data_IF_581931148561
#
_entry.id   IF_581931148561
#
_cell.length_a   1.000
_cell.length_b   1.000
_cell.length_c   1.000
_cell.angle_alpha   90.00
_cell.angle_beta   90.00
_cell.angle_gamma   90.00
#
_symmetry.space_group_name_H-M   'P 1'
#
loop_
_entity.id
_entity.type
_entity.pdbx_description
1 polymer ?
#
# COMPACT_ATOMS: atom_id res chain seq x y z
N UNK A 1 11.67 -22.92 -2.56
CA UNK A 1 10.78 -21.93 -1.95
C UNK A 1 10.01 -21.12 -3.27
N UNK A 2 11.03 -20.29 -3.68
CA UNK A 2 10.63 -19.09 -4.64
C UNK A 2 9.96 -19.31 -6.01
N UNK A 3 10.84 -20.43 -6.51
CA UNK A 3 9.88 -21.06 -7.58
C UNK A 3 8.97 -21.62 -7.32
N UNK A 4 8.70 -22.40 -6.39
CA UNK A 4 7.33 -22.66 -6.01
C UNK A 4 6.08 -21.69 -5.47
N UNK A 5 6.55 -20.27 -4.71
CA UNK A 5 5.64 -19.49 -4.76
C UNK A 5 5.33 -18.82 -6.34
N UNK A 6 6.38 -18.99 -7.08
CA UNK A 6 5.94 -18.10 -8.29
C UNK A 6 5.13 -19.25 -9.33
N UNK A 7 5.02 -20.33 -8.45
CA UNK A 7 4.23 -21.74 -9.63
C UNK A 7 2.51 -21.34 -8.90
N UNK A 8 2.66 -21.46 -8.16
CA UNK A 8 1.63 -21.31 -6.71
C UNK A 8 0.76 -19.54 -7.38
N UNK A 9 1.52 -18.49 -7.49
CA UNK A 9 0.58 -17.68 -7.67
C UNK A 9 0.23 -17.81 -9.29
N UNK A 10 1.19 -18.46 -9.94
CA UNK A 10 0.56 -18.85 -11.63
C UNK A 10 -0.77 -19.94 -11.89
N UNK A 11 -0.88 -20.52 -10.63
CA UNK A 11 -1.84 -21.46 -10.66
C UNK A 11 -3.62 -21.16 -10.22
N UNK A 12 -2.64 -20.00 -9.29
CA UNK A 12 -4.39 -19.65 -8.72
C UNK A 12 -5.08 -18.57 -8.57
N UNK A 13 -3.86 -17.49 -10.06
CA UNK A 13 -4.49 -16.02 -10.32
C UNK A 13 -5.56 -15.86 -10.96
N UNK A 14 -6.12 -16.26 -11.08
CA UNK A 14 -8.02 -16.42 -11.28
C UNK A 14 -8.94 -17.21 -10.11
N UNK A 15 -7.83 -17.46 -8.94
CA UNK A 15 -8.59 -18.24 -7.87
C UNK A 15 -8.90 -17.17 -6.84
N UNK A 16 -7.53 -16.88 -6.06
CA UNK A 16 -7.44 -15.62 -5.18
C UNK A 16 -7.67 -14.74 -5.73
N UNK A 17 -8.18 -13.58 -4.78
CA UNK A 17 -8.80 -12.01 -5.15
C UNK A 17 -7.54 -11.32 -5.68
N UNK A 18 -7.05 -10.98 -4.50
CA UNK A 18 -5.53 -10.49 -4.73
C UNK A 18 -4.89 -10.46 -5.86
N UNK A 19 -4.58 -11.87 -6.15
CA UNK A 19 -3.81 -12.60 -7.11
C UNK A 19 -4.57 -11.92 -9.11
N UNK A 20 -6.13 -11.71 -8.94
CA UNK A 20 -6.62 -11.52 -10.19
C UNK A 20 -6.47 -10.09 -10.33
N UNK A 21 -6.85 -9.32 -9.09
CA UNK A 21 -6.23 -8.17 -9.37
C UNK A 21 -4.93 -7.14 -9.87
N UNK A 22 -3.84 -8.12 -9.07
CA UNK A 22 -2.67 -7.73 -9.42
C UNK A 22 -2.08 -8.25 -10.72
N UNK A 23 -2.83 -9.40 -11.20
CA UNK A 23 -2.59 -9.43 -12.58
C UNK A 23 -3.38 -8.84 -14.04
N UNK A 24 -4.64 -8.33 -13.68
CA UNK A 24 -5.83 -7.06 -14.27
C UNK A 24 -5.15 -5.90 -14.72
N UNK A 25 -4.85 -5.89 -15.89
CA UNK A 25 -4.15 -4.78 -16.91
C UNK A 25 -5.50 -4.32 -17.57
N UNK A 26 -5.94 -2.90 -18.06
CA UNK A 26 -5.97 -2.30 -16.65
C UNK A 26 -6.69 -2.47 -15.38
N UNK A 27 -6.12 -1.85 -13.97
CA UNK A 27 -6.76 -2.49 -12.90
C UNK A 27 -8.65 -2.62 -12.94
N UNK A 28 -9.21 -3.60 -13.16
CA UNK A 28 -10.75 -3.50 -13.17
C UNK A 28 -11.38 -3.09 -11.75
N UNK A 29 -10.71 -3.46 -10.57
CA UNK A 29 -10.58 -3.21 -9.25
C UNK A 29 -9.86 -2.51 -8.42
N UNK A 30 -9.86 -1.74 -7.13
CA UNK A 30 -8.75 -1.84 -6.23
C UNK A 30 -8.24 -2.88 -5.39
N UNK A 31 -7.19 -3.04 -5.21
CA UNK A 31 -6.69 -4.22 -4.09
C UNK A 31 -7.08 -3.74 -2.59
N UNK A 32 -7.67 -4.82 -1.96
CA UNK A 32 -8.35 -4.66 -0.76
C UNK A 32 -7.03 -5.36 0.33
N UNK A 33 -7.22 -5.05 1.81
CA UNK A 33 -6.83 -5.58 2.33
C UNK A 33 -7.18 -6.99 2.93
N UNK A 34 -8.22 -7.25 2.88
CA UNK A 34 -9.06 -8.75 3.32
C UNK A 34 -8.58 -9.75 1.52
N UNK A 35 -8.25 -8.83 0.70
CA UNK A 35 -7.97 -9.91 -0.02
C UNK A 35 -6.40 -10.01 -0.38
N UNK A 36 -5.63 -9.59 0.34
CA UNK A 36 -4.36 -9.88 0.81
C UNK A 36 -4.38 -10.96 2.27
N UNK A 37 -4.97 -10.69 3.01
CA UNK A 37 -5.25 -11.81 4.33
C UNK A 37 -5.81 -13.21 3.32
N UNK A 38 -7.08 -12.93 2.26
CA UNK A 38 -7.21 -14.20 1.62
C UNK A 38 -5.51 -15.02 0.81
N UNK A 39 -5.05 -14.30 0.42
CA UNK A 39 -4.17 -14.82 0.24
C UNK A 39 -2.85 -15.18 0.89
N UNK A 40 -2.98 -14.52 1.71
CA UNK A 40 -1.82 -14.68 3.05
C UNK A 40 -2.27 -16.04 3.69
N UNK A 41 -3.89 -16.30 4.23
CA UNK A 41 -4.25 -17.67 4.65
C UNK A 41 -4.00 -18.68 3.67
N UNK A 42 -4.04 -18.58 2.26
CA UNK A 42 -3.50 -19.55 1.15
C UNK A 42 -2.42 -20.18 1.05
N UNK A 43 -1.57 -19.42 1.23
CA UNK A 43 -0.01 -19.72 1.32
C UNK A 43 0.09 -20.36 2.49
N UNK A 44 0.25 -19.95 3.70
CA UNK A 44 0.26 -20.53 5.18
C UNK A 44 -0.52 -21.89 5.62
N UNK A 45 -1.41 -22.17 4.79
CA UNK A 45 -2.10 -23.82 4.68
C UNK A 45 -1.13 -24.55 4.46
N UNK A 46 -0.95 -25.88 4.52
CA UNK A 46 -0.39 -27.02 3.90
C UNK A 46 -0.66 -27.27 2.43
N UNK A 47 -0.16 -27.51 1.57
CA UNK A 47 1.43 -28.01 1.86
C UNK A 47 2.19 -27.24 1.93
N UNK A 48 1.93 -25.64 1.83
CA UNK A 48 3.45 -24.40 1.42
C UNK A 48 3.85 -23.84 2.77
N UNK A 49 3.15 -23.83 3.80
CA UNK A 49 3.27 -23.41 5.06
C UNK A 49 4.29 -22.15 5.13
N UNK A 50 3.79 -21.37 4.22
CA UNK A 50 4.96 -20.08 4.02
C UNK A 50 4.36 -18.79 4.64
N UNK A 51 4.81 -17.91 5.56
CA UNK A 51 4.82 -16.78 5.36
C UNK A 51 5.71 -15.25 4.62
N UNK A 52 5.48 -14.06 4.80
CA UNK A 52 5.84 -13.09 4.49
C UNK A 52 7.24 -12.97 4.78
N UNK A 53 7.78 -12.68 6.30
CA UNK A 53 9.39 -13.13 6.37
C UNK A 53 9.80 -14.06 5.33
N UNK A 54 9.59 -15.31 5.60
CA UNK A 54 9.66 -16.43 4.74
C UNK A 54 10.07 -16.39 3.44
N UNK A 55 9.40 -15.77 2.72
CA UNK A 55 9.57 -15.55 1.14
C UNK A 55 10.38 -14.81 1.09
N UNK A 56 10.38 -13.15 1.80
CA UNK A 56 11.29 -12.15 1.36
C UNK A 56 12.55 -12.36 1.38
N UNK A 57 13.12 -13.41 2.51
CA UNK A 57 14.17 -13.76 3.01
C UNK A 57 14.75 -14.93 1.60
N UNK A 58 14.14 -15.41 1.24
CA UNK A 58 14.18 -16.39 0.39
C UNK A 58 14.21 -15.92 -1.06
N UNK A 59 13.94 -14.72 -1.03
CA UNK A 59 13.91 -13.61 -2.33
C UNK A 59 15.31 -12.87 -2.29
N UNK A 60 15.71 -12.34 -1.00
CA UNK A 60 16.83 -11.28 -0.55
C UNK A 60 17.87 -12.47 -0.71
N UNK A 61 17.78 -13.85 -0.69
CA UNK A 61 18.68 -14.55 -0.58
C UNK A 61 19.44 -15.09 -2.08
N UNK A 62 18.68 -14.99 -2.91
CA UNK A 62 18.25 -15.27 -4.74
C UNK A 62 19.11 -13.90 -5.15
N UNK A 63 18.83 -12.58 -5.02
CA UNK A 63 18.55 -11.35 -5.94
C UNK A 63 19.02 -10.28 -4.53
N UNK A 64 19.92 -10.63 -3.61
CA UNK A 64 20.34 -9.25 -2.93
C UNK A 64 20.71 -7.82 -3.33
N UNK A 65 21.10 -8.28 -5.27
CA UNK A 65 21.24 -6.53 -5.47
C UNK A 65 19.34 -5.52 -5.49
N UNK A 66 18.53 -6.75 -5.58
CA UNK A 66 17.58 -6.38 -6.07
C UNK A 66 16.45 -6.05 -5.19
N UNK A 67 16.82 -6.59 -3.34
CA UNK A 67 15.90 -6.57 -2.64
C UNK A 67 16.29 -5.55 -1.72
N UNK A 68 15.64 -4.51 -1.47
CA UNK A 68 15.99 -3.36 -0.22
C UNK A 68 15.38 -4.26 1.31
N UNK A 69 15.03 -3.68 2.00
CA UNK A 69 15.22 -3.56 3.64
C UNK A 69 15.29 -4.79 4.19
N UNK A 70 16.19 -6.33 4.00
CA UNK A 70 15.81 -7.06 4.26
C UNK A 70 16.08 -7.37 5.99
N UNK A 71 15.88 -6.57 6.57
CA UNK A 71 16.29 -6.41 8.49
C UNK A 71 14.77 -6.33 9.06
N UNK A 72 13.99 -5.41 8.15
CA UNK A 72 13.31 -4.60 8.75
C UNK A 72 12.37 -5.90 8.79
N UNK A 73 11.16 -6.17 9.75
CA UNK A 73 10.01 -6.61 9.92
C UNK A 73 8.79 -6.55 9.04
N UNK A 74 8.69 -7.46 8.54
CA UNK A 74 7.52 -7.96 7.58
C UNK A 74 6.17 -7.44 8.37
N UNK A 75 5.56 -6.66 6.93
CA UNK A 75 3.60 -6.77 7.66
C UNK A 75 3.40 -7.51 6.35
N UNK A 76 1.44 -8.10 6.23
CA UNK A 76 1.20 -8.36 5.77
C UNK A 76 0.65 -7.46 4.02
N UNK A 77 0.97 -6.09 4.53
CA UNK A 77 0.73 -5.45 2.87
C UNK A 77 2.52 -6.03 1.95
N UNK A 78 3.13 -6.58 2.67
CA UNK A 78 4.63 -7.12 2.05
C UNK A 78 4.57 -8.12 1.08
N UNK A 79 3.49 -8.49 0.83
CA UNK A 79 2.67 -9.51 0.57
C UNK A 79 2.59 -9.37 -1.07
N UNK A 80 2.21 -7.91 -1.63
CA UNK A 80 1.53 -6.92 -2.72
C UNK A 80 3.39 -6.77 -3.52
N UNK A 81 3.99 -6.24 -2.79
CA UNK A 81 5.74 -6.45 -3.03
C UNK A 81 6.26 -7.58 -3.63
N UNK A 82 5.95 -8.83 -2.93
CA UNK A 82 6.36 -10.11 -3.07
C UNK A 82 5.71 -10.71 -4.40
N UNK A 83 4.58 -10.32 -4.38
CA UNK A 83 3.77 -11.35 -5.51
C UNK A 83 3.64 -9.66 -6.77
N UNK A 84 3.95 -9.00 -7.24
CA UNK A 84 4.60 -7.66 -8.19
C UNK A 84 5.81 -8.41 -8.30
N UNK A 85 7.03 -8.69 -7.62
CA UNK A 85 8.27 -8.95 -7.58
C UNK A 85 7.99 -9.92 -8.61
N UNK A 86 7.33 -10.99 -7.85
CA UNK A 86 7.72 -12.56 -8.58
C UNK A 86 6.93 -12.75 -9.82
N UNK A 87 5.69 -11.39 -10.18
CA UNK A 87 5.49 -11.34 -11.51
C UNK A 87 6.27 -10.58 -11.92
N UNK A 88 7.52 -10.30 -12.10
CA UNK A 88 8.11 -9.50 -12.74
C UNK A 88 7.19 -8.54 -13.18
N UNK A 89 6.31 -7.38 -12.74
CA UNK A 89 5.89 -6.42 -13.03
C UNK A 89 7.13 -5.25 -12.13
N UNK A 90 7.47 -5.76 -10.94
CA UNK A 90 8.43 -4.75 -10.71
C UNK A 90 9.82 -5.25 -10.62
N UNK A 91 10.74 -4.42 -11.15
CA UNK A 91 11.97 -4.90 -10.67
C UNK A 91 13.27 -5.15 -9.91
N UNK A 92 12.68 -4.44 -8.25
CA UNK A 92 13.12 -4.59 -7.38
C UNK A 92 11.70 -5.28 -6.07
N UNK A 93 12.42 -5.85 -5.43
CA UNK A 93 11.42 -6.07 -4.26
C UNK A 93 11.82 -5.16 -3.28
N UNK A 94 10.77 -4.13 -3.03
CA UNK A 94 10.99 -3.33 -1.81
C UNK A 94 9.52 -3.31 -1.15
N UNK A 95 10.24 -3.19 0.66
CA UNK A 95 8.66 -2.78 1.38
C UNK A 95 7.44 -2.00 1.01
N UNK A 96 5.99 -2.44 0.97
CA UNK A 96 4.66 -1.83 0.44
C UNK A 96 4.94 -0.87 1.15
N UNK A 97 5.28 -0.01 2.51
CA UNK A 97 5.19 1.08 3.17
C UNK A 97 6.46 2.00 2.58
N UNK A 98 7.56 1.72 2.11
CA UNK A 98 8.43 2.50 1.07
C UNK A 98 8.16 2.75 0.15
N UNK A 99 7.46 1.68 -0.34
CA UNK A 99 6.40 2.51 -1.85
C UNK A 99 5.43 3.15 -1.75
N UNK A 100 4.70 3.21 -0.71
CA UNK A 100 3.57 4.23 -0.36
C UNK A 100 4.21 5.82 0.34
N UNK A 101 5.02 5.32 0.58
CA UNK A 101 5.78 6.90 0.99
C UNK A 101 6.82 7.51 -0.02
N UNK A 102 7.04 6.83 -0.79
CA UNK A 102 7.82 7.02 -2.72
C UNK A 102 6.52 7.51 -2.91
N UNK A 103 5.29 6.62 -3.30
CA UNK A 103 3.89 7.79 -4.04
C UNK A 103 3.09 8.95 -3.27
N UNK A 104 3.47 8.73 -2.31
CA UNK A 104 2.74 9.50 -1.24
C UNK A 104 4.18 11.05 -1.28
N UNK A 105 5.17 11.10 -1.53
CA UNK A 105 6.15 12.01 -1.82
C UNK A 105 5.78 12.54 -2.96
N UNK A 106 5.72 11.45 -3.77
CA UNK A 106 5.80 12.19 -5.34
C UNK A 106 4.13 12.94 -5.67
N UNK A 107 3.39 12.41 -4.70
CA UNK A 107 2.23 13.03 -4.93
C UNK A 107 1.96 14.51 -4.45
N UNK A 108 2.53 14.52 -3.20
CA UNK A 108 2.57 16.02 -2.59
C UNK A 108 3.67 16.53 -3.35
N UNK A 109 4.43 16.49 -4.07
CA UNK A 109 5.41 16.91 -4.85
C UNK A 109 4.12 17.76 -6.63
N UNK A 110 3.39 17.20 -6.43
CA UNK A 110 2.69 17.90 -7.55
C UNK A 110 1.15 18.20 -7.19
N UNK A 111 0.56 18.33 -5.76
CA UNK A 111 0.20 19.07 -5.33
C UNK A 111 0.82 20.51 -4.95
N UNK A 112 2.04 20.70 -4.59
CA UNK A 112 2.59 21.94 -4.62
C UNK A 112 2.98 22.65 -5.97
N UNK A 113 2.75 21.85 -7.23
CA UNK A 113 2.85 22.42 -8.56
C UNK A 113 1.80 23.05 -9.15
N UNK A 114 0.59 22.65 -8.68
CA UNK A 114 -0.52 23.01 -9.03
C UNK A 114 -1.57 24.35 -8.29
N UNK A 115 -0.94 24.57 -6.85
CA UNK A 115 -0.87 25.79 -6.33
C UNK A 115 -0.44 26.92 -6.82
N UNK A 116 -0.17 27.54 -8.15
CA UNK A 116 0.16 28.72 -8.37
C UNK A 116 -1.04 29.87 -8.87
N UNK A 117 -0.38 31.24 -8.76
CA UNK A 117 -1.11 32.45 -8.77
C UNK A 117 -2.06 32.86 -8.32
N UNK A 118 -2.20 32.71 -6.99
CA UNK A 118 -2.59 33.95 -5.78
C UNK A 118 -2.67 33.79 -4.29
N UNK A 119 -2.84 32.47 -3.72
CA UNK A 119 -3.09 32.22 -2.43
C UNK A 119 -2.19 30.78 -1.92
N UNK A 120 -1.41 31.30 -0.98
CA UNK A 120 -0.37 30.20 -0.57
C UNK A 120 0.52 29.62 -1.55
N UNK A 121 1.72 29.41 -0.99
CA UNK A 121 2.80 29.08 -1.21
C UNK A 121 2.88 27.66 -0.71
N UNK A 122 2.13 27.24 0.14
CA UNK A 122 2.41 26.24 0.59
C UNK A 122 1.07 25.29 -0.04
N UNK A 123 1.01 23.92 -0.69
CA UNK A 123 -0.25 23.29 -0.86
C UNK A 123 -1.41 23.24 0.18
N UNK A 124 -0.58 22.91 1.72
CA UNK A 124 -1.00 22.42 2.73
C UNK A 124 -0.78 22.82 4.02
N UNK A 125 -1.37 23.17 4.95
CA UNK A 125 -1.02 23.97 6.35
C UNK A 125 -0.18 22.72 7.02
N UNK A 126 0.18 22.79 7.81
CA UNK A 126 0.79 22.34 8.91
C UNK A 126 0.07 20.81 9.65
N UNK A 127 -0.91 21.34 10.10
CA UNK A 127 -2.18 20.38 10.24
C UNK A 127 -2.85 19.81 9.31
N UNK A 128 -3.17 19.67 8.13
CA UNK A 128 -3.61 18.68 6.86
C UNK A 128 -2.14 18.15 6.63
N UNK A 129 -1.27 18.35 6.51
CA UNK A 129 -0.14 17.72 6.16
C UNK A 129 -0.06 16.67 7.31
N UNK A 130 0.10 16.81 8.74
CA UNK A 130 -0.10 15.74 9.51
C UNK A 130 -0.74 14.48 9.28
N UNK A 131 -2.18 15.42 8.88
CA UNK A 131 -3.44 14.43 8.69
C UNK A 131 -3.31 13.76 7.26
N UNK A 132 -2.20 14.29 6.12
CA UNK A 132 -1.82 13.45 5.25
C UNK A 132 -0.97 12.25 5.43
N UNK A 133 0.30 12.73 6.20
CA UNK A 133 0.73 11.73 7.22
C UNK A 133 0.14 10.38 7.51
N UNK A 134 -0.54 10.54 8.69
CA UNK A 134 -1.03 9.71 9.55
C UNK A 134 -1.93 8.75 8.29
N UNK A 135 -2.79 9.42 7.25
CA UNK A 135 -3.73 8.87 6.35
C UNK A 135 -2.59 7.47 5.37
N UNK A 136 -1.01 8.17 4.73
CA UNK A 136 -0.22 7.55 4.24
C UNK A 136 -0.13 6.54 5.38
N UNK A 137 0.10 6.54 6.63
CA UNK A 137 0.67 5.65 7.70
C UNK A 137 -0.57 4.53 7.62
N UNK A 138 -1.45 5.22 7.87
CA UNK A 138 -2.52 3.99 7.36
C UNK A 138 -2.75 3.06 6.22
N UNK A 139 -2.66 3.97 4.88
CA UNK A 139 -2.67 3.15 3.80
C UNK A 139 -1.74 2.34 3.73
N UNK A 140 -0.26 2.61 4.24
CA UNK A 140 1.07 1.61 4.14
C UNK A 140 0.79 0.04 5.29
N UNK A 141 -0.12 0.48 5.77
CA UNK A 141 -0.49 -0.68 6.88
C UNK A 141 -1.80 -1.49 6.67
N UNK A 142 -2.58 -0.93 5.83
CA UNK A 142 -3.88 -1.44 5.10
C UNK A 142 -4.52 -1.49 3.88
N UNK A 143 -3.20 -1.16 2.82
CA UNK A 143 -3.83 -1.19 1.64
C UNK A 143 -4.90 0.54 1.11
N UNK A 144 -5.50 0.93 1.79
CA UNK A 144 -6.46 1.86 1.79
C UNK A 144 -7.25 2.52 3.07
N UNK A 145 -7.52 3.79 2.84
CA UNK A 145 -8.53 4.42 3.68
C UNK A 145 -9.88 4.69 3.88
N UNK A 146 -10.38 4.46 4.54
CA UNK A 146 -12.10 4.50 4.45
C UNK A 146 -12.19 5.72 5.40
N UNK A 147 -13.64 6.24 5.02
CA UNK A 147 -13.96 7.24 6.51
C UNK A 147 -14.13 7.05 7.87
N UNK A 148 -15.17 5.40 7.85
CA UNK A 148 -14.87 4.86 9.38
C UNK A 148 -13.54 4.35 9.98
N UNK A 149 -12.56 4.44 9.01
CA UNK A 149 -11.16 4.36 10.11
C UNK A 149 -10.63 5.82 10.83
N UNK A 150 -11.10 6.74 10.40
CA UNK A 150 -11.08 8.33 11.00
C UNK A 150 -11.85 7.77 12.51
N UNK A 151 -12.95 7.01 12.50
CA UNK A 151 -13.30 6.73 13.94
C UNK A 151 -12.20 5.76 15.09
N UNK A 152 -11.09 5.37 14.06
CA UNK A 152 -9.97 4.35 14.86
C UNK A 152 -8.84 5.61 15.69
N UNK A 153 -8.31 4.44 16.55
CA UNK A 153 -6.97 5.37 16.58
C UNK A 153 -6.35 5.19 15.89
N UNK A 154 -4.84 6.46 15.42
CA UNK A 154 -4.56 7.16 16.31
C UNK A 154 -5.53 8.14 15.92
N UNK A 155 -6.64 8.52 14.97
CA UNK A 155 -6.96 9.58 14.21
C UNK A 155 -8.26 10.22 15.40
N UNK A 156 -8.39 9.12 16.08
CA UNK A 156 -9.63 9.45 16.81
C UNK A 156 -8.83 10.32 18.43
N UNK A 157 -7.90 10.08 18.13
CA UNK A 157 -6.96 10.47 19.66
C UNK A 157 -6.80 12.17 18.98
N UNK A 158 -6.61 12.27 17.64
CA UNK A 158 -6.70 13.92 17.32
C UNK A 158 -7.92 14.60 16.44
N UNK A 159 -8.80 13.67 16.96
CA UNK A 159 -10.15 14.42 16.88
C UNK A 159 -11.10 13.93 15.69
N UNK A 160 -10.81 12.70 15.36
CA UNK A 160 -11.25 12.12 14.28
C UNK A 160 -11.80 12.17 13.64
N UNK A 161 -13.06 11.90 12.54
CA UNK A 161 -13.62 12.38 11.09
C UNK A 161 -14.10 13.64 11.01
N UNK A 162 -14.39 14.27 12.33
CA UNK A 162 -15.05 15.85 12.64
C UNK A 162 -13.93 16.56 12.58
N UNK A 163 -12.81 16.41 13.13
CA UNK A 163 -11.58 17.64 12.55
C UNK A 163 -10.79 17.13 11.29
N UNK A 164 -10.55 15.62 10.47
CA UNK A 164 -10.15 16.11 9.19
C UNK A 164 -11.35 16.58 8.56
N UNK A 165 -12.71 16.44 8.71
CA UNK A 165 -13.37 17.13 7.77
C UNK A 165 -13.67 18.44 8.11
N UNK A 166 -13.26 19.18 9.32
CA UNK A 166 -12.72 20.53 9.20
C UNK A 166 -11.45 21.18 8.71
N UNK A 167 -10.09 19.95 8.17
CA UNK A 167 -9.40 20.35 7.86
C UNK A 167 -9.06 20.51 6.05
N UNK A 168 -10.07 19.63 5.64
CA UNK A 168 -10.16 18.84 4.07
C UNK A 168 -11.80 19.92 3.37
N UNK A 169 -12.71 19.97 4.37
CA UNK A 169 -14.16 20.33 3.95
C UNK A 169 -14.56 19.54 2.86
N UNK A 170 -14.88 19.59 1.69
CA UNK A 170 -16.03 18.98 0.77
C UNK A 170 -14.68 18.34 -0.48
N UNK A 171 -13.62 18.73 -0.07
CA UNK A 171 -12.39 18.06 -1.07
C UNK A 171 -11.69 16.75 -0.31
N UNK A 172 -12.16 16.19 1.18
CA UNK A 172 -11.92 15.22 1.98
C UNK A 172 -12.02 14.40 0.89
N UNK A 173 -13.32 13.87 0.60
CA UNK A 173 -13.34 12.51 -0.42
C UNK A 173 -12.42 12.29 -1.76
N UNK A 174 -12.35 13.57 -2.08
CA UNK A 174 -11.75 13.58 -3.02
C UNK A 174 -10.00 12.85 -2.84
N UNK A 175 -9.66 13.82 -2.15
CA UNK A 175 -8.29 13.61 -1.87
C UNK A 175 -7.82 12.21 -0.93
N UNK A 176 -9.12 11.39 -0.29
CA UNK A 176 -8.87 9.95 0.01
C UNK A 176 -8.94 9.17 -1.04
N UNK A 177 -9.84 9.46 -1.96
CA UNK A 177 -9.84 8.84 -3.39
C UNK A 177 -8.55 8.67 -4.30
N UNK A 178 -7.99 9.83 -4.36
CA UNK A 178 -7.05 10.05 -5.12
C UNK A 178 -5.24 9.14 -3.87
N UNK A 179 -5.36 9.31 -3.01
CA UNK A 179 -4.75 8.92 -2.10
C UNK A 179 -4.22 7.05 -2.03
N UNK A 180 -5.61 6.81 -2.43
CA UNK A 180 -6.31 5.36 -1.96
C UNK A 180 -5.54 4.98 -3.84
N UNK A 181 -5.69 5.42 -4.59
CA UNK A 181 -5.46 5.15 -5.97
C UNK A 181 -3.81 5.25 -6.40
N UNK A 182 -3.25 6.27 -5.51
CA UNK A 182 -2.01 6.78 -5.92
C UNK A 182 -0.61 6.12 -5.23
N UNK A 183 -0.92 5.86 -4.16
CA UNK A 183 -0.26 5.52 -2.92
C UNK A 183 0.43 4.28 -2.88
N UNK A 184 -0.94 3.23 -3.29
CA UNK A 184 -1.19 1.73 -3.40
C UNK A 184 -0.62 1.40 -4.69
N UNK A 185 -0.27 1.91 -5.84
CA UNK A 185 -0.34 1.55 -7.22
C UNK A 185 1.07 1.24 -7.54
#
# INVERSE_FOLDING_TARGET
>A
MVQSFEQFIQAHKDEITALQVLYSKPYKQRLTFDAVKELANAIEKPPYLWNESQLWNAYAALEKSKVKGASGRRILTDLVSLVRFAIHQDNELIPFPERVNVNFNAWVATQSRHSGEGRNPEPFTRDQFHWLEMIRDHIAANLSIEPDDFELPPFTQQGGLGKVYQLFGDQLSAIIEELNETLAA
#
